data_IF_831340229035
#
_entry.id   IF_831340229035
#
_cell.length_a   1.000
_cell.length_b   1.000
_cell.length_c   1.000
_cell.angle_alpha   90.00
_cell.angle_beta   90.00
_cell.angle_gamma   90.00
#
_symmetry.space_group_name_H-M   'P 1'
#
loop_
_entity.id
_entity.type
_entity.pdbx_description
1 polymer ?
#
# COMPACT_ATOMS: atom_id res chain seq x y z
N UNK A 1 -25.66 12.39 18.37
CA UNK A 1 -24.99 11.57 18.36
C UNK A 1 -24.79 11.58 18.72
N UNK A 2 -24.40 11.80 18.63
CA UNK A 2 -23.67 11.52 18.61
C UNK A 2 -22.78 10.89 18.55
N UNK A 3 -22.33 10.80 18.05
CA UNK A 3 -21.63 10.68 17.81
C UNK A 3 -21.50 9.79 18.94
N UNK A 4 -20.90 9.91 19.04
CA UNK A 4 -20.84 9.80 19.47
C UNK A 4 -20.77 8.69 19.71
N UNK A 5 -21.16 9.04 20.01
CA UNK A 5 -21.21 7.64 20.67
C UNK A 5 -20.99 7.10 19.63
N UNK A 6 -20.25 7.37 19.52
CA UNK A 6 -19.28 6.39 19.31
C UNK A 6 -18.96 4.72 20.23
N UNK A 7 -19.91 4.10 19.79
CA UNK A 7 -19.17 2.72 19.79
C UNK A 7 -17.60 2.17 19.85
N UNK A 8 -17.17 1.33 20.62
CA UNK A 8 -16.12 0.50 20.85
C UNK A 8 -16.05 -0.10 19.23
N UNK A 9 -17.13 -0.53 18.84
CA UNK A 9 -16.87 -0.94 17.29
C UNK A 9 -16.37 0.03 16.17
N UNK A 10 -17.04 1.02 16.90
CA UNK A 10 -17.07 2.04 15.92
C UNK A 10 -15.28 2.75 15.57
N UNK A 11 -14.89 2.64 17.44
CA UNK A 11 -13.12 2.90 17.31
C UNK A 11 -12.27 2.15 16.55
N UNK A 12 -12.43 0.79 16.56
CA UNK A 12 -11.81 -0.23 16.26
C UNK A 12 -11.85 -0.23 14.41
N UNK A 13 -13.16 0.32 14.18
CA UNK A 13 -13.41 0.15 12.55
C UNK A 13 -12.61 1.24 12.33
N UNK A 14 -12.37 2.66 13.25
CA UNK A 14 -11.30 3.59 12.77
C UNK A 14 -10.06 3.41 12.56
N UNK A 15 -9.14 2.80 13.38
CA UNK A 15 -8.44 1.71 13.75
C UNK A 15 -7.80 1.26 12.76
N UNK A 16 -9.15 0.61 11.80
CA UNK A 16 -9.02 -0.53 10.58
C UNK A 16 -8.75 0.25 9.34
N UNK A 17 -9.43 1.75 9.41
CA UNK A 17 -9.74 2.10 8.71
C UNK A 17 -8.31 2.79 8.31
N UNK A 18 -7.37 3.32 9.20
CA UNK A 18 -6.40 3.79 9.32
C UNK A 18 -5.20 2.70 8.49
N UNK A 19 -5.64 1.77 9.25
CA UNK A 19 -4.16 1.00 8.28
C UNK A 19 -4.59 1.07 6.46
N UNK A 20 -6.43 0.51 6.64
CA UNK A 20 -6.25 0.62 5.22
C UNK A 20 -5.98 1.80 4.31
N UNK A 21 -6.35 2.75 4.90
CA UNK A 21 -5.66 4.26 4.29
C UNK A 21 -4.17 4.16 4.12
N UNK A 22 -3.02 3.36 5.07
CA UNK A 22 -1.64 3.54 4.96
C UNK A 22 -1.53 2.55 3.71
N UNK A 23 -2.16 1.78 3.76
CA UNK A 23 -1.71 -0.05 2.84
C UNK A 23 -2.26 0.53 1.09
N UNK A 24 -3.47 1.32 0.91
CA UNK A 24 -3.69 1.82 0.04
C UNK A 24 -3.00 3.08 -0.29
N UNK A 25 -2.49 4.11 0.45
CA UNK A 25 -1.75 4.89 -0.04
C UNK A 25 -0.14 4.47 -0.72
N UNK A 26 0.47 3.21 -0.22
CA UNK A 26 1.59 2.51 -0.61
C UNK A 26 1.26 1.91 -2.14
N UNK A 27 0.04 1.03 -1.80
CA UNK A 27 -0.29 0.58 -3.11
C UNK A 27 -0.28 1.87 -4.05
N UNK A 28 -0.65 2.88 -4.20
CA UNK A 28 -1.06 4.19 -4.96
C UNK A 28 0.53 4.37 -5.53
N UNK A 29 1.22 4.74 -4.39
CA UNK A 29 2.75 4.97 -4.64
C UNK A 29 3.42 3.87 -5.98
N UNK A 30 3.48 2.69 -5.32
CA UNK A 30 3.66 1.48 -6.11
C UNK A 30 3.74 1.44 -7.46
N UNK A 31 1.59 1.54 -7.61
CA UNK A 31 1.14 1.52 -8.87
C UNK A 31 2.02 2.49 -9.86
N UNK A 32 2.35 3.83 -9.56
CA UNK A 32 2.78 4.39 -10.20
C UNK A 32 4.26 4.31 -10.58
N UNK A 33 4.59 3.65 -9.72
CA UNK A 33 6.17 3.67 -9.76
C UNK A 33 6.38 2.57 -11.21
N UNK A 34 5.22 2.03 -10.89
CA UNK A 34 5.47 0.28 -12.00
C UNK A 34 5.04 0.97 -13.24
N UNK A 35 4.11 2.33 -13.02
CA UNK A 35 3.72 2.73 -14.83
C UNK A 35 5.12 3.69 -14.95
N UNK A 36 5.44 4.13 -14.11
CA UNK A 36 7.01 5.04 -14.97
C UNK A 36 7.84 4.01 -15.04
N UNK A 37 8.10 2.98 -14.33
CA UNK A 37 9.19 1.95 -15.21
C UNK A 37 8.78 1.54 -16.68
N UNK A 38 7.60 1.42 -16.63
CA UNK A 38 7.07 0.73 -17.94
C UNK A 38 7.03 1.82 -18.90
N UNK A 39 6.80 3.03 -18.50
CA UNK A 39 7.01 3.98 -19.53
C UNK A 39 8.22 4.52 -19.65
N UNK A 40 9.69 4.50 -18.97
CA UNK A 40 10.64 5.07 -19.27
C UNK A 40 12.18 4.10 -19.44
N UNK A 41 11.57 2.60 -19.07
CA UNK A 41 12.45 1.84 -19.48
C UNK A 41 12.06 0.72 -20.90
N UNK A 42 13.00 0.43 -21.19
CA UNK A 42 12.58 -0.98 -22.62
C UNK A 42 12.08 -1.99 -21.88
N UNK A 43 11.89 -2.87 -22.30
CA UNK A 43 11.63 -4.48 -21.85
C UNK A 43 12.74 -4.97 -21.92
N UNK A 44 12.89 -5.83 -20.84
CA UNK A 44 14.11 -6.71 -20.85
C UNK A 44 14.05 -7.11 -19.42
N UNK A 45 15.64 -7.70 -19.36
CA UNK A 45 15.70 -8.54 -18.24
C UNK A 45 15.88 -7.64 -16.87
N UNK A 46 16.75 -6.51 -17.37
CA UNK A 46 16.96 -5.48 -16.08
C UNK A 46 15.11 -4.67 -15.64
N UNK A 47 14.48 -4.65 -16.66
CA UNK A 47 13.40 -4.03 -16.76
C UNK A 47 12.56 -5.28 -15.79
N UNK A 48 12.37 -6.54 -16.02
CA UNK A 48 11.87 -7.11 -15.16
C UNK A 48 12.54 -7.60 -13.99
N UNK A 49 13.80 -7.38 -13.42
CA UNK A 49 13.74 -7.15 -12.22
C UNK A 49 13.50 -6.53 -11.51
N UNK A 50 13.70 -4.93 -11.51
CA UNK A 50 13.25 -3.85 -11.51
C UNK A 50 11.74 -4.06 -10.79
N UNK A 51 10.78 -4.78 -11.74
CA UNK A 51 9.10 -4.70 -11.59
C UNK A 51 9.43 -5.77 -10.33
N UNK A 52 10.25 -7.00 -10.59
CA UNK A 52 10.27 -7.90 -9.51
C UNK A 52 10.34 -7.58 -8.08
N UNK A 53 11.40 -6.62 -8.28
CA UNK A 53 12.24 -5.92 -6.64
C UNK A 53 10.95 -5.08 -6.03
N UNK A 54 10.52 -4.90 -6.78
CA UNK A 54 9.72 -3.66 -6.64
C UNK A 54 8.23 -4.50 -5.82
N UNK A 55 7.90 -4.88 -6.67
CA UNK A 55 7.11 -6.11 -6.23
C UNK A 55 7.36 -6.36 -4.65
N UNK A 56 8.50 -7.15 -4.91
CA UNK A 56 8.77 -7.50 -3.29
C UNK A 56 8.89 -6.31 -2.13
N UNK A 57 9.58 -5.21 -2.41
CA UNK A 57 9.74 -3.84 -1.70
C UNK A 57 7.99 -3.68 -1.20
N UNK A 58 7.29 -3.45 -2.45
CA UNK A 58 5.42 -3.42 -2.12
C UNK A 58 5.41 -4.55 -0.82
N UNK A 59 5.13 -5.58 -1.26
CA UNK A 59 4.79 -6.77 -0.10
C UNK A 59 5.52 -6.63 1.25
N UNK A 60 6.82 -6.27 1.53
CA UNK A 60 6.88 -6.04 2.73
C UNK A 60 6.52 -4.72 3.28
N UNK A 61 6.62 -3.67 2.58
CA UNK A 61 5.82 -2.26 3.22
C UNK A 61 4.28 -2.49 4.03
N UNK A 62 4.01 -3.40 2.76
CA UNK A 62 2.47 -3.36 3.36
C UNK A 62 2.66 -4.28 4.79
N UNK A 63 3.39 -5.38 5.06
CA UNK A 63 3.47 -6.10 5.93
C UNK A 63 3.91 -5.43 7.44
N UNK A 64 4.74 -4.42 6.68
CA UNK A 64 5.17 -3.42 7.84
C UNK A 64 4.00 -2.63 8.30
N UNK A 65 3.03 -2.61 7.89
CA UNK A 65 2.25 -1.95 8.17
C UNK A 65 1.13 -2.60 9.04
N UNK A 66 0.81 -3.65 9.00
CA UNK A 66 0.18 -4.69 9.89
C UNK A 66 0.67 -4.81 10.62
N UNK A 67 2.05 -5.42 10.47
CA UNK A 67 2.31 -5.83 11.40
C UNK A 67 2.42 -5.38 13.00
N UNK A 68 2.19 -5.92 14.20
CA UNK A 68 1.81 -5.25 15.86
C UNK A 68 3.56 -5.06 16.11
#
# INVERSE_FOLDING_TARGET
MEPEELHEKAKYTDTNHEQENRINFIRTLFSNMYKQIEENCKPGRETSLAMTKLEEAQFWAIKGITRE
#
